data_IF_181381004088
#
_entry.id   IF_181381004088
#
_cell.length_a   1.000
_cell.length_b   1.000
_cell.length_c   1.000
_cell.angle_alpha   90.00
_cell.angle_beta   90.00
_cell.angle_gamma   90.00
#
_symmetry.space_group_name_H-M   'P 1'
#
loop_
_entity.id
_entity.type
_entity.pdbx_description
1 polymer ?
#
# COMPACT_ATOMS: atom_id res chain seq x y z
N UNK A 1 3.56 30.04 6.37
CA UNK A 1 4.18 28.68 5.32
C UNK A 1 4.44 27.71 6.35
N UNK A 2 3.48 26.82 6.69
CA UNK A 2 3.44 25.68 7.80
C UNK A 2 5.00 24.88 7.99
N UNK A 3 5.40 24.47 8.67
CA UNK A 3 6.28 23.72 8.56
C UNK A 3 6.35 22.60 8.35
N UNK A 4 5.98 21.96 7.21
CA UNK A 4 5.28 20.68 6.65
C UNK A 4 5.67 20.79 4.99
N UNK A 5 5.37 22.13 4.37
CA UNK A 5 5.60 23.16 3.51
C UNK A 5 7.51 22.70 3.37
N UNK A 6 7.48 23.68 3.76
CA UNK A 6 9.11 23.65 3.95
C UNK A 6 10.02 22.64 4.37
N UNK A 7 10.28 21.66 5.21
CA UNK A 7 10.83 20.39 4.92
C UNK A 7 10.18 19.33 3.80
N UNK A 8 9.11 19.39 3.46
CA UNK A 8 8.58 18.68 1.97
C UNK A 8 9.49 17.79 1.46
N UNK A 9 10.39 18.46 0.85
CA UNK A 9 11.64 17.81 -0.32
C UNK A 9 12.66 16.92 0.88
N UNK A 10 13.41 17.54 1.68
CA UNK A 10 13.40 16.99 2.59
C UNK A 10 13.29 15.28 2.95
N UNK A 11 11.23 15.92 3.80
CA UNK A 11 10.89 14.23 4.17
C UNK A 11 10.91 13.32 2.83
N UNK A 12 10.63 13.41 1.59
CA UNK A 12 10.72 12.97 0.08
C UNK A 12 12.16 12.16 0.32
N UNK A 13 12.89 13.49 0.54
CA UNK A 13 14.31 12.09 0.19
C UNK A 13 15.12 11.19 1.12
N UNK A 14 14.15 11.28 2.47
CA UNK A 14 14.59 10.55 3.50
C UNK A 14 13.48 9.36 3.02
N UNK A 15 12.32 9.31 2.57
CA UNK A 15 11.45 8.10 2.01
C UNK A 15 12.22 7.61 1.07
N UNK A 16 12.40 8.54 0.15
CA UNK A 16 13.44 7.64 -1.21
C UNK A 16 14.38 7.36 -0.72
N UNK A 17 15.41 7.30 0.08
CA UNK A 17 16.71 6.87 0.82
C UNK A 17 16.51 5.03 1.58
N UNK A 18 15.50 5.73 2.69
CA UNK A 18 14.55 4.41 3.17
C UNK A 18 14.11 3.15 2.13
N UNK A 19 13.66 3.69 1.21
CA UNK A 19 12.99 2.73 0.32
C UNK A 19 13.99 2.08 -0.45
N UNK A 20 14.91 2.83 -0.94
CA UNK A 20 16.34 1.66 -1.44
C UNK A 20 17.23 1.09 -0.61
N UNK A 21 17.24 1.87 0.47
CA UNK A 21 18.04 0.76 1.55
C UNK A 21 17.48 -0.39 1.50
N UNK A 22 16.00 -0.45 1.96
CA UNK A 22 15.29 -1.35 1.85
C UNK A 22 14.60 -2.12 0.70
N UNK A 23 15.03 -2.19 -0.42
CA UNK A 23 14.81 -2.58 -1.38
C UNK A 23 16.48 -3.11 -2.20
N UNK A 24 17.56 -2.77 -2.09
CA UNK A 24 18.78 -3.17 -1.34
C UNK A 24 19.25 -4.69 -1.03
N UNK A 25 18.33 -4.33 0.58
CA UNK A 25 18.49 -5.26 1.55
C UNK A 25 17.51 -6.31 1.01
N UNK A 26 16.80 -6.66 0.08
CA UNK A 26 15.70 -7.61 -0.15
C UNK A 26 14.54 -7.35 0.66
N UNK A 27 14.13 -6.60 1.24
CA UNK A 27 12.57 -5.87 1.64
C UNK A 27 11.73 -5.69 0.81
N UNK A 28 10.51 -6.55 1.72
CA UNK A 28 9.48 -5.78 0.74
C UNK A 28 9.14 -4.24 1.56
N UNK A 29 9.28 -3.16 0.86
CA UNK A 29 7.97 -2.26 1.08
C UNK A 29 7.31 -1.39 0.43
N UNK A 30 5.96 -0.96 1.72
CA UNK A 30 4.86 -0.41 1.03
C UNK A 30 5.30 1.38 1.33
N UNK A 31 4.66 1.73 -0.03
CA UNK A 31 5.14 3.40 -0.04
C UNK A 31 4.04 3.95 -0.25
N UNK A 32 3.49 4.60 0.94
CA UNK A 32 2.40 5.46 0.65
C UNK A 32 2.51 6.85 0.17
N UNK A 33 1.76 7.12 -1.04
CA UNK A 33 1.79 8.03 -1.73
C UNK A 33 0.70 8.61 -2.56
N UNK A 34 0.32 10.07 -3.50
CA UNK A 34 0.02 10.48 -3.88
C UNK A 34 -0.65 9.83 -5.47
N UNK A 35 0.26 9.05 -6.20
CA UNK A 35 0.22 8.02 -7.34
C UNK A 35 -0.23 9.14 -8.38
N UNK A 36 -0.32 10.34 -7.95
CA UNK A 36 -0.90 11.44 -9.06
C UNK A 36 -0.23 11.58 -10.37
N UNK A 37 1.48 11.39 -10.33
CA UNK A 37 1.81 11.76 -12.10
C UNK A 37 2.25 10.34 -12.51
N UNK A 38 1.45 10.25 -13.39
CA UNK A 38 1.52 8.67 -13.99
C UNK A 38 2.98 8.94 -14.94
N UNK A 39 3.03 9.79 -15.73
CA UNK A 39 4.63 10.02 -16.25
C UNK A 39 5.60 10.03 -15.30
N UNK A 40 5.98 10.68 -14.05
CA UNK A 40 7.14 9.68 -12.77
C UNK A 40 6.92 8.61 -12.60
N UNK A 41 5.87 7.84 -12.30
CA UNK A 41 5.71 6.47 -12.33
C UNK A 41 5.88 5.70 -12.98
N UNK A 42 5.27 5.83 -14.04
CA UNK A 42 6.09 4.77 -15.60
C UNK A 42 7.61 4.87 -15.90
N UNK A 43 8.63 5.95 -15.93
CA UNK A 43 10.12 6.27 -15.58
C UNK A 43 10.29 5.58 -14.40
N UNK A 44 9.70 5.60 -12.96
CA UNK A 44 10.26 5.02 -11.76
C UNK A 44 10.17 3.41 -11.94
N UNK A 45 8.51 2.56 -12.15
CA UNK A 45 8.71 1.35 -12.07
C UNK A 45 9.79 0.67 -13.29
N UNK A 46 9.99 1.85 -14.66
CA UNK A 46 10.60 1.05 -15.38
C UNK A 46 12.16 1.16 -14.77
N UNK A 47 12.38 2.12 -13.66
CA UNK A 47 14.35 2.50 -13.21
C UNK A 47 14.13 0.68 -12.13
N UNK A 48 12.94 0.85 -11.19
CA UNK A 48 13.34 0.06 -10.12
C UNK A 48 12.77 -1.45 -11.09
N UNK A 49 12.93 -1.96 -11.83
CA UNK A 49 12.68 -2.98 -12.85
C UNK A 49 14.32 -3.63 -13.53
N UNK A 50 14.64 -2.09 -13.71
CA UNK A 50 15.93 -2.21 -14.34
C UNK A 50 17.01 -2.86 -12.90
N UNK A 51 17.13 -2.04 -11.85
CA UNK A 51 17.48 -2.44 -10.95
C UNK A 51 17.52 -3.06 -9.50
N UNK A 52 16.09 -4.13 -9.91
CA UNK A 52 16.07 -4.95 -9.09
C UNK A 52 14.82 -6.29 -9.98
N UNK A 53 15.49 -6.69 -10.56
CA UNK A 53 14.86 -7.53 -11.56
C UNK A 53 14.06 -8.34 -10.94
N UNK A 54 13.80 -9.34 -10.12
CA UNK A 54 13.05 -9.87 -8.62
C UNK A 54 12.20 -9.14 -8.14
N UNK A 55 12.02 -8.11 -8.54
CA UNK A 55 11.03 -6.88 -7.47
C UNK A 55 9.62 -7.46 -8.68
N UNK A 56 8.58 -7.45 -7.51
CA UNK A 56 6.93 -7.46 -7.69
C UNK A 56 6.68 -6.14 -7.53
N UNK A 57 6.17 -5.50 -8.23
CA UNK A 57 5.01 -4.06 -8.48
C UNK A 57 3.74 -4.15 -8.02
N UNK A 58 3.12 -3.85 -6.75
CA UNK A 58 1.97 -4.08 -6.55
C UNK A 58 1.31 -2.48 -6.63
N UNK A 59 0.22 -2.01 -7.20
CA UNK A 59 -0.81 -1.26 -6.92
C UNK A 59 -1.86 -1.64 -6.06
N UNK A 60 -2.25 -0.99 -4.76
CA UNK A 60 -3.56 -1.02 -4.32
C UNK A 60 -4.43 0.39 -3.99
N UNK A 61 -5.20 0.14 -4.99
CA UNK A 61 -6.13 1.71 -4.55
C UNK A 61 -7.10 1.89 -4.05
N UNK A 62 -6.93 2.35 -3.23
CA UNK A 62 -8.39 2.60 -2.03
C UNK A 62 -9.05 3.56 -2.42
N UNK A 63 -10.75 3.42 -2.18
CA UNK A 63 -11.54 4.21 -2.26
C UNK A 63 -12.60 4.96 -1.69
N UNK A 64 -13.05 5.38 -1.93
CA UNK A 64 -14.34 5.65 -1.05
C UNK A 64 -14.76 7.29 -1.61
N UNK A 65 -16.35 7.37 -0.84
CA UNK A 65 -17.21 8.32 -1.17
C UNK A 65 -16.67 9.42 -1.11
N UNK A 66 -16.72 10.81 -1.76
CA UNK A 66 -16.10 12.25 -1.44
C UNK A 66 -16.35 12.63 -0.28
N UNK A 67 -17.61 12.58 0.47
CA UNK A 67 -18.41 12.79 1.42
C UNK A 67 -17.16 12.61 2.71
N UNK A 68 -16.61 11.16 2.94
CA UNK A 68 -16.11 10.42 3.64
C UNK A 68 -14.75 10.82 3.56
N UNK A 69 -14.22 11.05 2.22
CA UNK A 69 -12.82 11.26 2.36
C UNK A 69 -12.35 12.91 2.84
N UNK A 70 -13.56 14.00 2.45
CA UNK A 70 -13.43 15.52 3.11
C UNK A 70 -13.56 15.44 4.72
N UNK A 71 -14.63 14.28 4.82
CA UNK A 71 -14.78 14.29 6.75
C UNK A 71 -13.50 14.10 7.31
N UNK A 72 -13.33 12.73 7.08
CA UNK A 72 -11.73 11.94 7.43
C UNK A 72 -10.53 13.10 7.54
N UNK A 73 -10.50 13.91 6.53
CA UNK A 73 -9.12 14.83 5.87
C UNK A 73 -9.49 15.85 7.10
N UNK A 74 -10.47 16.49 7.41
CA UNK A 74 -11.42 17.38 7.85
C UNK A 74 -10.93 17.21 9.62
N UNK A 75 -11.70 15.97 10.01
CA UNK A 75 -11.57 15.25 11.51
C UNK A 75 -10.01 15.35 11.66
N UNK A 76 -9.21 14.78 11.09
CA UNK A 76 -7.94 14.17 11.01
C UNK A 76 -6.95 15.81 10.90
N UNK A 77 -7.53 16.60 10.38
CA UNK A 77 -6.76 18.21 10.27
C UNK A 77 -6.80 18.48 11.90
N UNK A 78 -8.10 18.72 12.38
CA UNK A 78 -8.76 18.96 13.57
C UNK A 78 -7.71 18.32 14.89
N UNK A 79 -7.57 16.66 14.95
CA UNK A 79 -6.90 16.27 15.72
C UNK A 79 -5.31 16.29 15.66
N UNK A 80 -4.48 16.45 14.26
CA UNK A 80 -3.37 16.37 14.12
C UNK A 80 -2.82 17.51 14.07
N UNK A 81 -3.99 19.06 13.86
CA UNK A 81 -3.38 20.31 12.83
C UNK A 81 -2.68 20.35 11.90
N UNK A 82 -3.17 19.17 10.95
CA UNK A 82 -2.62 19.27 9.92
C UNK A 82 -3.53 19.17 8.65
N UNK A 83 -4.34 20.39 8.52
CA UNK A 83 -5.18 20.55 7.41
C UNK A 83 -4.74 20.68 5.88
N UNK A 84 -5.50 19.53 5.33
CA UNK A 84 -5.20 19.63 3.75
C UNK A 84 -6.26 20.31 2.95
N UNK A 85 -6.03 21.48 1.95
CA UNK A 85 -6.80 22.14 1.58
C UNK A 85 -8.00 21.05 0.50
N UNK A 86 -9.44 21.79 0.57
CA UNK A 86 -9.90 20.91 0.05
C UNK A 86 -9.62 20.76 -1.59
N UNK A 87 -9.26 21.68 -2.02
CA UNK A 87 -8.69 21.77 -3.85
C UNK A 87 -7.96 20.48 -4.13
N UNK A 88 -6.95 20.34 -3.34
CA UNK A 88 -6.00 19.35 -3.06
C UNK A 88 -6.57 17.97 -2.88
N UNK A 89 -7.67 17.81 -2.02
CA UNK A 89 -8.34 16.88 -1.81
C UNK A 89 -8.90 16.07 -3.22
N UNK A 90 -9.91 17.20 -3.90
CA UNK A 90 -10.68 17.03 -4.89
C UNK A 90 -9.72 16.48 -6.29
N UNK A 91 -9.09 17.28 -6.11
CA UNK A 91 -7.90 17.05 -7.85
C UNK A 91 -7.08 15.42 -7.59
N UNK A 92 -7.13 15.32 -6.35
CA UNK A 92 -6.41 13.85 -6.33
C UNK A 92 -7.24 12.87 -6.62
N UNK A 93 -8.71 13.37 -6.24
CA UNK A 93 -10.17 12.27 -6.24
C UNK A 93 -9.99 12.04 -8.04
N UNK A 94 -9.96 13.13 -8.61
CA UNK A 94 -9.79 12.79 -10.15
C UNK A 94 -8.76 12.50 -10.56
N UNK A 95 -7.22 12.99 -10.44
CA UNK A 95 -6.05 12.17 -10.90
C UNK A 95 -5.64 11.24 -10.58
N UNK A 96 -5.92 10.48 -9.66
CA UNK A 96 -5.53 9.15 -8.76
C UNK A 96 -6.02 7.91 -9.98
N UNK A 97 -7.67 8.13 -10.24
CA UNK A 97 -8.07 7.02 -10.45
C UNK A 97 -7.10 7.41 -12.55
N UNK A 98 -7.28 8.36 -13.10
CA UNK A 98 -6.67 8.33 -14.33
C UNK A 98 -5.36 7.44 -14.13
N UNK A 99 -4.14 8.02 -13.48
CA UNK A 99 -3.22 7.70 -13.15
C UNK A 99 -3.12 6.04 -12.76
N UNK A 100 -4.04 5.71 -11.76
CA UNK A 100 -3.97 4.00 -11.40
C UNK A 100 -4.25 3.65 -12.95
N UNK A 101 -5.13 3.53 -13.74
CA UNK A 101 -5.54 3.59 -15.25
C UNK A 101 -4.27 3.21 -16.28
N UNK A 102 -3.34 4.10 -16.01
CA UNK A 102 -2.03 3.72 -16.97
C UNK A 102 -0.86 3.24 -15.71
N UNK A 103 -1.08 3.49 -14.47
CA UNK A 103 0.20 2.30 -14.13
C UNK A 103 -0.32 0.59 -13.93
N UNK A 104 -1.31 0.66 -13.93
CA UNK A 104 -2.12 -0.50 -13.30
C UNK A 104 -1.88 -1.89 -14.26
N UNK A 105 -1.27 -1.62 -15.68
CA UNK A 105 -0.56 -2.50 -16.67
C UNK A 105 0.41 -2.44 -16.77
N UNK A 106 1.25 -1.80 -15.82
CA UNK A 106 2.91 -2.03 -15.33
C UNK A 106 2.99 -2.42 -14.31
N UNK A 107 2.43 -2.88 -13.21
CA UNK A 107 2.46 -3.56 -12.07
C UNK A 107 2.00 -5.04 -11.99
N UNK A 108 2.82 -5.52 -11.50
CA UNK A 108 2.73 -7.32 -10.97
C UNK A 108 1.26 -7.73 -11.09
N UNK A 109 1.02 -6.89 -9.84
CA UNK A 109 -0.67 -6.80 -9.51
C UNK A 109 -1.42 -5.56 -8.90
N UNK A 110 -2.77 -5.66 -9.56
CA UNK A 110 -3.64 -4.36 -8.74
C UNK A 110 -4.94 -4.65 -7.94
N UNK A 111 -5.35 -3.92 -7.16
CA UNK A 111 -6.23 -4.32 -6.37
C UNK A 111 -6.75 -3.09 -5.99
N UNK A 112 -8.19 -2.72 -6.34
CA UNK A 112 -8.91 -1.77 -5.80
C UNK A 112 -9.76 -2.15 -4.32
N UNK A 113 -9.62 -1.05 -3.63
CA UNK A 113 -10.17 -1.71 -2.07
C UNK A 113 -11.15 -0.41 -1.90
N UNK A 114 -12.53 -1.19 -1.42
CA UNK A 114 -13.74 0.05 -1.44
C UNK A 114 -13.68 0.36 0.69
N UNK A 115 -13.13 1.70 0.78
CA UNK A 115 -13.22 1.72 2.10
C UNK A 115 -14.41 3.03 2.49
N UNK A 116 -15.87 2.28 1.95
CA UNK A 116 -16.62 3.30 2.20
C UNK A 116 -17.02 3.61 3.58
N UNK A 117 -17.68 4.08 3.96
CA UNK A 117 -18.27 4.46 5.75
C UNK A 117 -19.63 3.10 5.23
N UNK A 118 -19.85 2.72 6.70
CA UNK A 118 -21.10 1.52 6.82
C UNK A 118 -20.73 0.35 6.39
N UNK A 119 -19.80 -0.06 5.66
CA UNK A 119 -19.06 -1.12 5.65
C UNK A 119 -18.51 -1.82 6.84
N UNK A 120 -18.27 -3.11 7.31
CA UNK A 120 -17.44 -3.43 8.25
C UNK A 120 -16.28 -3.47 8.59
N UNK A 121 -15.98 -3.98 6.88
CA UNK A 121 -14.71 -4.25 6.58
C UNK A 121 -14.30 -3.64 5.30
N UNK A 122 -13.11 -3.45 4.51
CA UNK A 122 -12.59 -3.14 3.47
C UNK A 122 -13.25 -4.33 2.18
N UNK A 123 -13.64 -3.59 1.48
CA UNK A 123 -14.45 -4.71 0.41
C UNK A 123 -13.30 -4.65 -0.95
N UNK A 124 -12.85 -5.74 -1.71
CA UNK A 124 -12.11 -5.48 -2.89
C UNK A 124 -13.27 -5.56 -3.94
N UNK A 125 -12.92 -4.64 -4.80
CA UNK A 125 -13.96 -4.28 -5.82
C UNK A 125 -13.13 -4.78 -7.29
N UNK A 126 -12.01 -5.16 -7.34
CA UNK A 126 -11.45 -5.32 -8.53
C UNK A 126 -11.97 -6.52 -9.17
N UNK A 127 -12.71 -6.85 -10.17
CA UNK A 127 -13.31 -7.81 -10.77
C UNK A 127 -12.21 -8.87 -11.39
N UNK A 128 -12.79 -10.30 -10.40
CA UNK A 128 -12.14 -11.53 -10.81
C UNK A 128 -10.95 -11.81 -9.57
N UNK A 129 -11.12 -10.36 -8.71
CA UNK A 129 -10.47 -10.74 -7.51
C UNK A 129 -11.32 -10.93 -5.74
N UNK A 130 -10.58 -12.51 -5.90
CA UNK A 130 -11.50 -12.43 -4.16
C UNK A 130 -10.21 -12.12 -3.24
N UNK A 131 -10.67 -12.21 -2.09
CA UNK A 131 -10.69 -11.96 -1.00
C UNK A 131 -9.22 -13.20 -0.70
N UNK A 132 -9.40 -14.62 -1.19
CA UNK A 132 -8.51 -15.35 -1.37
C UNK A 132 -7.03 -15.35 -2.13
N UNK A 133 -7.60 -14.40 -3.31
CA UNK A 133 -6.68 -14.33 -4.38
C UNK A 133 -5.66 -13.40 -3.54
N UNK A 134 -6.56 -12.47 -3.06
CA UNK A 134 -6.03 -11.04 -3.00
C UNK A 134 -4.60 -11.72 -1.47
N UNK A 135 -5.31 -12.23 -0.67
CA UNK A 135 -4.35 -13.09 0.12
C UNK A 135 -2.92 -13.67 -0.09
N UNK A 136 -3.23 -14.42 -1.57
CA UNK A 136 -2.47 -15.04 -1.82
C UNK A 136 -0.84 -14.11 -2.43
N UNK A 137 -1.65 -13.14 -3.44
CA UNK A 137 -0.48 -12.45 -3.83
C UNK A 137 0.07 -11.28 -2.74
N UNK A 138 -0.58 -11.15 -1.83
CA UNK A 138 -0.67 -9.94 -0.48
C UNK A 138 0.33 -10.36 0.57
N UNK A 139 0.08 -11.76 0.65
CA UNK A 139 0.82 -11.94 2.18
C UNK A 139 2.73 -11.52 2.19
N UNK A 140 2.23 -10.47 2.53
CA UNK A 140 4.04 -10.14 2.64
C UNK A 140 4.29 -10.90 4.01
N UNK A 141 5.14 -11.90 4.09
CA UNK A 141 5.95 -12.13 5.19
C UNK A 141 6.15 -10.95 6.33
N UNK A 142 5.54 -9.85 7.02
CA UNK A 142 6.32 -9.12 8.08
C UNK A 142 6.28 -10.87 9.46
N UNK A 143 7.71 -10.89 8.79
CA UNK A 143 7.80 -11.91 10.38
C UNK A 143 8.21 -10.95 11.52
N UNK A 144 8.22 -10.24 11.65
CA UNK A 144 8.38 -8.70 12.81
C UNK A 144 7.51 -9.38 14.10
N UNK A 145 7.20 -9.71 14.93
CA UNK A 145 6.57 -9.69 15.79
C UNK A 145 6.98 -8.82 17.17
N UNK A 146 6.16 -7.76 17.48
CA UNK A 146 6.29 -7.17 18.62
C UNK A 146 7.01 -7.87 19.75
N UNK A 147 8.23 -7.59 20.72
CA UNK A 147 8.55 -8.53 21.63
C UNK A 147 9.61 -10.13 21.45
N UNK A 148 9.65 -10.31 20.31
CA UNK A 148 10.29 -11.36 19.63
C UNK A 148 11.62 -10.66 19.18
N UNK A 149 12.69 -11.46 19.41
CA UNK A 149 14.01 -11.53 18.93
C UNK A 149 13.65 -11.35 17.31
N UNK A 150 14.18 -10.48 16.37
CA UNK A 150 14.52 -10.84 14.96
C UNK A 150 15.75 -12.05 14.55
N UNK A 151 14.14 -13.51 14.06
CA UNK A 151 15.17 -14.65 13.73
C UNK A 151 15.71 -14.16 12.32
N UNK A 152 17.02 -13.41 12.27
CA UNK A 152 17.74 -13.80 10.89
C UNK A 152 17.48 -15.17 10.07
N UNK A 153 16.68 -15.38 9.44
CA UNK A 153 16.57 -16.30 8.63
C UNK A 153 17.06 -16.42 7.14
N UNK A 154 18.13 -17.25 7.14
CA UNK A 154 18.10 -17.49 5.23
C UNK A 154 17.48 -17.47 4.67
N UNK A 155 17.84 -16.81 3.25
CA UNK A 155 17.43 -16.49 1.81
C UNK A 155 16.82 -18.66 1.94
N UNK A 156 17.31 -19.36 1.86
CA UNK A 156 16.88 -20.54 1.77
C UNK A 156 15.85 -21.15 2.21
N UNK A 157 16.19 -21.03 3.86
CA UNK A 157 14.69 -20.86 5.09
C UNK A 157 13.45 -20.13 4.70
N UNK A 158 13.67 -19.09 4.25
CA UNK A 158 12.62 -17.80 3.35
C UNK A 158 11.89 -18.61 2.26
N UNK A 159 12.69 -19.44 1.27
CA UNK A 159 12.97 -19.83 0.12
C UNK A 159 11.45 -21.11 0.52
N UNK A 160 12.44 -21.97 1.11
CA UNK A 160 11.42 -23.09 1.67
C UNK A 160 9.96 -23.19 2.61
N UNK A 161 9.89 -21.89 3.28
CA UNK A 161 8.51 -21.72 3.83
C UNK A 161 7.60 -21.25 2.79
N UNK A 162 8.17 -20.26 1.69
CA UNK A 162 7.40 -20.20 0.93
C UNK A 162 6.95 -20.96 -0.46
N UNK A 163 7.50 -22.12 -0.57
CA UNK A 163 7.95 -23.31 -1.62
C UNK A 163 6.45 -24.33 -0.45
N UNK A 164 6.66 -24.65 0.39
CA UNK A 164 6.10 -25.67 1.45
C UNK A 164 4.74 -24.58 1.47
N UNK A 165 4.47 -23.24 1.74
CA UNK A 165 3.13 -22.78 1.59
C UNK A 165 2.15 -22.86 0.45
N UNK A 166 3.01 -22.57 -0.34
CA UNK A 166 2.77 -22.51 -1.95
C UNK A 166 1.92 -24.62 -2.32
N UNK A 167 2.63 -25.24 -1.67
CA UNK A 167 2.39 -26.47 -1.37
C UNK A 167 1.60 -26.70 -0.31
N UNK A 168 1.23 -26.18 0.65
CA UNK A 168 -0.02 -26.44 1.73
C UNK A 168 -1.38 -25.43 1.32
N UNK A 169 -1.35 -24.31 0.95
CA UNK A 169 -2.10 -23.57 0.43
C UNK A 169 -2.72 -24.35 -1.07
N UNK A 170 -2.73 -24.97 -1.47
CA UNK A 170 -3.20 -25.74 -2.61
C UNK A 170 -3.82 -27.36 -2.26
N UNK A 171 -3.66 -27.05 -0.46
CA UNK A 171 -4.02 -28.81 -0.09
C UNK A 171 -5.29 -28.38 1.14
N UNK A 172 -5.17 -27.03 1.55
CA UNK A 172 -6.74 -26.90 2.48
C UNK A 172 -6.44 -25.65 2.60
N UNK A 173 -7.66 -24.43 3.32
CA UNK A 173 -7.98 -23.23 3.60
C UNK A 173 -9.21 -23.59 4.49
N UNK A 174 -8.61 -23.27 5.71
CA UNK A 174 -9.37 -22.72 6.98
C UNK A 174 -10.21 -21.62 7.08
N UNK A 175 -11.26 -21.34 7.45
CA UNK A 175 -11.93 -20.06 7.74
C UNK A 175 -11.48 -19.22 8.28
N UNK A 176 -10.73 -19.20 9.51
CA UNK A 176 -10.41 -18.67 10.42
C UNK A 176 -8.87 -17.96 10.17
N UNK A 177 -8.17 -18.24 9.58
CA UNK A 177 -6.88 -17.23 8.94
C UNK A 177 -7.27 -15.95 8.24
N UNK A 178 -8.60 -16.12 7.09
CA UNK A 178 -9.32 -14.77 6.54
C UNK A 178 -9.54 -13.90 7.46
N UNK A 179 -10.28 -14.24 8.38
CA UNK A 179 -10.89 -13.05 9.34
C UNK A 179 -9.85 -12.20 10.25
N UNK A 180 -8.57 -13.27 10.60
CA UNK A 180 -7.51 -12.26 11.31
C UNK A 180 -7.02 -11.22 10.23
N UNK A 181 -7.01 -11.71 8.79
CA UNK A 181 -6.21 -10.82 8.36
C UNK A 181 -6.81 -9.66 7.68
N UNK A 182 -8.34 -9.85 7.28
CA UNK A 182 -8.93 -8.75 7.51
C UNK A 182 -8.96 -8.01 8.10
N UNK A 183 -9.09 -8.19 9.64
CA UNK A 183 -9.27 -7.34 10.67
C UNK A 183 -7.79 -6.50 10.72
N UNK A 184 -6.59 -7.37 10.58
CA UNK A 184 -5.45 -6.70 10.22
C UNK A 184 -4.96 -5.58 9.21
N UNK A 185 -5.84 -5.94 7.43
CA UNK A 185 -5.68 -5.06 6.89
C UNK A 185 -7.12 -3.81 6.67
N UNK A 186 -8.59 -3.58 7.03
CA UNK A 186 -9.02 -3.46 7.97
C UNK A 186 -8.40 -1.71 9.08
N UNK A 187 -7.66 -2.56 9.94
CA UNK A 187 -6.85 -1.74 10.82
C UNK A 187 -6.16 -1.11 10.16
N UNK A 188 -4.99 -1.81 9.56
CA UNK A 188 -4.12 -0.96 8.75
C UNK A 188 -4.71 0.48 7.88
N UNK A 189 -5.62 -0.01 6.86
CA UNK A 189 -6.46 0.71 6.34
C UNK A 189 -7.16 1.85 6.81
N UNK A 190 -7.69 1.61 7.97
CA UNK A 190 -8.37 2.35 8.99
C UNK A 190 -6.98 3.52 9.70
N UNK A 191 -5.95 2.89 9.65
CA UNK A 191 -4.78 3.71 10.04
C UNK A 191 -3.87 4.26 9.31
N UNK A 192 -3.92 4.32 7.79
CA UNK A 192 -3.60 4.99 6.83
C UNK A 192 -4.57 5.99 6.64
N UNK A 193 -3.64 6.84 7.01
CA UNK A 193 -3.96 8.27 6.87
C UNK A 193 -3.69 9.02 5.79
N UNK A 194 -4.30 9.06 4.98
CA UNK A 194 -3.86 9.33 3.43
C UNK A 194 -3.57 10.41 3.82
N UNK A 195 -2.01 10.82 2.88
CA UNK A 195 -0.91 11.92 3.11
C UNK A 195 -0.68 11.99 1.84
N UNK A 196 -1.93 13.09 1.41
CA UNK A 196 -1.51 13.59 0.01
C UNK A 196 -0.12 14.77 0.35
N UNK A 197 0.42 14.69 -0.37
CA UNK A 197 1.66 15.21 -0.95
C UNK A 197 1.63 15.80 -2.43
N UNK A 198 1.19 17.21 -2.44
CA UNK A 198 1.32 17.83 -3.40
C UNK A 198 3.00 17.90 -4.11
N UNK A 199 3.02 16.91 -4.68
CA UNK A 199 3.96 16.99 -6.24
C UNK A 199 4.05 17.90 -6.99
#
# INVERSE_FOLDING_TARGET
>A
MMAGELTRKEAGFICEILTQAALQSGKNVLVDGSLRDSDWYIQYFAQLRADYPVLRLAILHVTAPREAVLERAQKRGEMTGRKIPIATLEMAMDQVPKAVQHLSPLSDYFCELDNSPGAENVVITTPGVTNESFQENWLQMCLWVPGKPRATRSIEAVENILEQRRTLNRLSFSKRGSQILQQKISDMLKSVDFHLYDD
#
